data_IF_015942558039
#
_entry.id   IF_015942558039
#
_cell.length_a   1.000
_cell.length_b   1.000
_cell.length_c   1.000
_cell.angle_alpha   90.00
_cell.angle_beta   90.00
_cell.angle_gamma   90.00
#
_symmetry.space_group_name_H-M   'P 1'
#
loop_
_entity.id
_entity.type
_entity.pdbx_description
1 polymer ?
#
# COMPACT_ATOMS: atom_id res chain seq x y z
N UNK A 1 10.51 -61.82 -24.65
CA UNK A 1 11.15 -61.16 -25.22
C UNK A 1 10.39 -59.38 -24.80
N UNK A 2 11.25 -58.67 -23.77
CA UNK A 2 10.01 -57.87 -23.41
C UNK A 2 9.92 -56.97 -24.01
N UNK A 3 8.40 -55.93 -23.16
CA UNK A 3 7.20 -55.13 -23.41
C UNK A 3 8.29 -53.80 -23.69
N UNK A 4 7.28 -53.02 -24.48
CA UNK A 4 7.35 -51.23 -24.84
C UNK A 4 7.38 -50.39 -23.65
N UNK A 5 8.70 -49.91 -22.93
CA UNK A 5 8.59 -49.37 -21.75
C UNK A 5 8.40 -47.65 -22.43
N UNK A 6 6.79 -48.03 -22.69
CA UNK A 6 6.47 -46.19 -22.70
C UNK A 6 6.67 -45.20 -21.32
N UNK A 7 7.68 -44.46 -21.25
CA UNK A 7 8.41 -44.31 -20.18
C UNK A 7 8.20 -42.50 -19.82
N UNK A 8 6.90 -42.38 -19.73
CA UNK A 8 7.02 -40.57 -18.33
C UNK A 8 6.88 -39.56 -19.36
N UNK A 9 5.11 -38.90 -19.33
CA UNK A 9 4.91 -37.42 -18.97
C UNK A 9 6.32 -36.68 -18.86
N UNK A 10 6.15 -35.61 -19.72
CA UNK A 10 6.39 -34.46 -19.54
C UNK A 10 5.20 -33.60 -19.99
N UNK A 11 4.40 -33.72 -18.87
CA UNK A 11 3.37 -32.42 -18.67
C UNK A 11 3.97 -31.71 -17.58
N UNK A 12 3.40 -30.37 -17.41
CA UNK A 12 3.48 -29.35 -16.61
C UNK A 12 4.51 -28.48 -16.47
N UNK A 13 5.05 -27.60 -17.38
CA UNK A 13 5.24 -26.37 -17.03
C UNK A 13 4.70 -25.30 -18.11
N UNK A 14 3.61 -24.74 -17.79
CA UNK A 14 2.80 -23.52 -18.46
C UNK A 14 1.63 -24.04 -18.40
N UNK A 15 0.93 -24.90 -17.88
CA UNK A 15 -0.46 -24.87 -17.44
C UNK A 15 -0.88 -24.89 -16.05
N UNK A 16 -1.02 -23.40 -15.48
CA UNK A 16 -1.81 -23.18 -13.94
C UNK A 16 -3.21 -23.90 -15.04
N UNK A 17 -4.19 -24.48 -13.92
CA UNK A 17 -5.39 -24.96 -14.45
C UNK A 17 -6.11 -23.37 -14.43
N UNK A 18 -7.16 -23.37 -15.26
CA UNK A 18 -7.58 -21.50 -15.57
C UNK A 18 -8.61 -21.69 -14.18
N UNK A 19 -9.03 -22.93 -14.06
CA UNK A 19 -9.95 -22.82 -13.08
C UNK A 19 -9.19 -22.20 -11.65
N UNK A 20 -8.06 -22.25 -11.38
CA UNK A 20 -7.35 -22.15 -10.16
C UNK A 20 -6.84 -20.36 -10.45
N UNK A 21 -6.56 -19.42 -11.59
CA UNK A 21 -6.51 -18.76 -12.22
C UNK A 21 -7.90 -18.12 -11.67
N UNK A 22 -8.84 -18.74 -12.23
CA UNK A 22 -10.67 -17.82 -12.03
C UNK A 22 -10.08 -17.88 -10.01
N UNK A 23 -9.94 -18.37 -9.93
CA UNK A 23 -10.30 -18.94 -8.05
C UNK A 23 -9.71 -17.50 -7.82
N UNK A 24 -8.15 -17.49 -7.75
CA UNK A 24 -7.30 -16.36 -7.33
C UNK A 24 -8.22 -14.72 -7.93
N UNK A 25 -8.03 -14.75 -8.31
CA UNK A 25 -8.56 -13.44 -9.14
C UNK A 25 -10.35 -12.81 -8.90
N UNK A 26 -11.05 -13.88 -8.60
CA UNK A 26 -12.78 -13.70 -7.64
C UNK A 26 -12.49 -13.53 -6.90
N UNK A 27 -11.51 -13.93 -5.97
CA UNK A 27 -10.90 -13.76 -4.41
C UNK A 27 -10.39 -12.49 -3.89
N UNK A 28 -9.69 -12.14 -5.24
CA UNK A 28 -8.95 -10.59 -5.45
C UNK A 28 -10.44 -9.61 -5.58
N UNK A 29 -10.81 -9.74 -6.61
CA UNK A 29 -12.07 -8.94 -6.62
C UNK A 29 -13.04 -8.42 -5.24
N UNK A 30 -13.44 -10.01 -4.57
CA UNK A 30 -14.22 -10.17 -3.83
C UNK A 30 -13.55 -9.62 -2.31
N UNK A 31 -11.93 -8.94 -2.17
CA UNK A 31 -11.16 -8.44 -1.32
C UNK A 31 -11.26 -7.00 -1.71
N UNK A 32 -11.49 -6.70 -3.18
CA UNK A 32 -11.42 -5.37 -3.17
C UNK A 32 -12.70 -4.69 -3.21
N UNK A 33 -13.34 -5.72 -3.59
CA UNK A 33 -15.45 -4.88 -3.35
C UNK A 33 -15.57 -4.67 -1.58
N UNK A 34 -14.66 -5.44 -1.00
CA UNK A 34 -14.67 -5.07 0.62
C UNK A 34 -14.27 -3.91 0.92
N UNK A 35 -12.95 -4.07 0.70
CA UNK A 35 -12.54 -2.82 0.81
C UNK A 35 -12.88 -1.18 0.27
N UNK A 36 -13.52 -1.41 -0.79
CA UNK A 36 -14.15 -0.02 -1.55
C UNK A 36 -15.15 0.03 -1.09
N UNK A 37 -16.61 -0.78 -0.41
CA UNK A 37 -17.26 -0.14 0.31
C UNK A 37 -16.56 0.22 1.62
N UNK A 38 -16.00 -0.50 2.63
CA UNK A 38 -15.29 0.21 3.66
C UNK A 38 -15.11 2.17 3.26
N UNK A 39 -14.17 2.08 2.20
CA UNK A 39 -13.72 2.90 1.43
C UNK A 39 -14.75 4.00 0.92
N UNK A 40 -15.65 3.54 0.88
CA UNK A 40 -17.40 4.82 0.54
C UNK A 40 -17.83 5.04 1.53
N UNK A 41 -18.32 4.33 2.45
CA UNK A 41 -18.58 4.64 3.74
C UNK A 41 -18.07 5.68 4.39
N UNK A 42 -16.72 5.90 4.24
CA UNK A 42 -16.21 7.05 4.83
C UNK A 42 -15.73 8.50 3.52
N UNK A 43 -16.12 8.42 2.63
CA UNK A 43 -15.34 8.94 1.36
C UNK A 43 -16.55 9.14 0.50
N UNK A 44 -17.77 9.66 0.89
CA UNK A 44 -19.22 9.78 -0.32
C UNK A 44 -18.30 10.50 -1.46
N UNK A 45 -18.72 9.81 -2.60
CA UNK A 45 -18.63 10.63 -4.03
C UNK A 45 -16.89 9.56 -4.47
N UNK A 46 -17.76 8.89 -5.55
CA UNK A 46 -16.38 7.81 -6.64
C UNK A 46 -16.80 9.31 -7.78
N UNK A 47 -15.57 8.86 -8.38
CA UNK A 47 -14.82 7.82 -9.35
C UNK A 47 -13.60 7.36 -9.27
N UNK A 48 -13.12 6.12 -9.65
CA UNK A 48 -12.16 5.55 -9.24
C UNK A 48 -11.01 5.54 -10.53
N UNK A 49 -10.24 6.51 -10.17
CA UNK A 49 -8.69 6.80 -10.51
C UNK A 49 -7.46 6.94 -9.35
N UNK A 50 -7.62 5.42 -8.82
CA UNK A 50 -6.41 5.71 -7.39
C UNK A 50 -5.72 6.94 -7.04
N UNK A 51 -4.93 7.49 -7.55
CA UNK A 51 -4.27 8.25 -7.14
C UNK A 51 -5.02 9.48 -7.64
N UNK A 52 -5.99 9.96 -7.86
CA UNK A 52 -6.69 11.65 -8.02
C UNK A 52 -7.75 10.91 -6.88
N UNK A 53 -8.45 9.87 -6.78
CA UNK A 53 -9.59 9.75 -5.36
C UNK A 53 -8.66 10.48 -4.01
N UNK A 54 -7.39 9.85 -3.86
CA UNK A 54 -6.67 10.27 -2.67
C UNK A 54 -6.12 11.05 -2.74
N UNK A 55 -5.58 12.10 -3.82
CA UNK A 55 -5.12 13.22 -3.89
C UNK A 55 -6.46 14.43 -3.33
N UNK A 56 -7.58 14.23 -4.27
CA UNK A 56 -8.85 14.76 -3.83
C UNK A 56 -9.08 14.91 -2.38
N UNK A 57 -9.14 13.61 -1.76
CA UNK A 57 -9.06 13.83 -0.36
C UNK A 57 -8.11 14.47 0.67
N UNK A 58 -7.03 14.36 0.28
CA UNK A 58 -6.14 15.20 0.70
C UNK A 58 -6.40 16.42 0.32
N UNK A 59 -6.58 17.23 -0.86
CA UNK A 59 -7.24 18.76 -0.86
C UNK A 59 -7.89 19.08 -0.13
N UNK A 60 -9.22 18.63 -0.22
CA UNK A 60 -10.53 18.46 0.46
C UNK A 60 -9.71 18.63 2.32
N UNK A 61 -9.50 17.75 2.95
CA UNK A 61 -8.55 17.97 4.23
C UNK A 61 -8.27 19.23 4.55
N UNK A 62 -6.87 19.51 3.54
CA UNK A 62 -6.15 20.57 3.71
C UNK A 62 -6.94 21.62 3.55
N UNK A 63 -7.99 21.84 2.38
CA UNK A 63 -8.42 23.35 2.18
C UNK A 63 -9.69 23.35 3.40
N UNK A 64 -10.12 22.21 4.01
CA UNK A 64 -11.08 22.81 4.98
C UNK A 64 -10.35 22.92 6.89
N UNK A 65 -9.16 22.38 7.09
CA UNK A 65 -8.12 23.31 7.74
C UNK A 65 -8.10 24.61 7.70
N UNK A 66 -7.88 25.24 6.32
CA UNK A 66 -7.75 26.66 5.94
C UNK A 66 -8.56 27.00 6.18
N UNK A 67 -9.72 26.66 5.63
CA UNK A 67 -11.30 27.37 5.78
C UNK A 67 -11.31 27.34 7.23
N UNK A 68 -11.44 26.71 8.37
CA UNK A 68 -11.70 26.69 9.94
C UNK A 68 -10.68 27.49 10.45
N UNK A 69 -9.21 27.45 9.87
CA UNK A 69 -8.61 28.66 10.60
C UNK A 69 -8.75 30.06 10.21
N UNK A 70 -9.15 30.17 8.87
CA UNK A 70 -9.38 31.49 8.09
C UNK A 70 -10.76 32.10 9.29
N UNK A 71 -11.72 31.10 9.35
CA UNK A 71 -13.05 31.64 10.17
C UNK A 71 -13.07 32.00 11.38
N UNK A 72 -11.72 31.42 12.25
CA UNK A 72 -11.51 31.51 13.17
C UNK A 72 -10.32 32.98 13.70
N UNK A 73 -9.57 32.93 12.92
CA UNK A 73 -8.70 34.33 12.86
C UNK A 73 -9.49 35.53 12.43
N UNK A 74 -10.57 35.29 11.35
CA UNK A 74 -11.51 36.53 11.08
C UNK A 74 -12.51 36.93 12.60
N UNK A 75 -12.86 35.74 13.12
CA UNK A 75 -13.85 36.05 13.99
C UNK A 75 -12.99 36.75 15.44
N UNK A 76 -11.84 36.09 15.52
CA UNK A 76 -10.86 36.70 16.87
C UNK A 76 -9.75 38.35 16.54
N UNK A 77 -9.52 38.72 14.86
CA UNK A 77 -9.91 40.15 14.56
C UNK A 77 -10.69 41.17 14.54
N UNK A 78 -12.30 40.34 14.64
CA UNK A 78 -13.46 40.78 15.01
C UNK A 78 -13.58 41.68 16.37
N UNK A 79 -13.16 40.88 17.30
CA UNK A 79 -13.26 40.62 18.42
C UNK A 79 -12.30 41.79 19.22
N UNK A 80 -10.95 41.57 18.74
CA UNK A 80 -9.78 42.21 19.48
C UNK A 80 -9.76 43.68 18.73
N UNK A 81 -10.33 44.08 17.85
CA UNK A 81 -10.23 45.42 17.06
C UNK A 81 -8.57 45.81 16.77
N UNK A 82 -7.50 45.15 16.84
CA UNK A 82 -6.07 45.20 16.27
C UNK A 82 -6.08 44.80 15.01
N UNK A 83 -4.94 45.52 14.38
CA UNK A 83 -4.85 44.93 13.19
C UNK A 83 -4.54 43.62 12.81
N UNK A 84 -4.66 42.97 11.79
CA UNK A 84 -5.25 41.33 11.94
C UNK A 84 -4.31 40.57 11.98
N UNK A 85 -3.55 40.46 13.48
CA UNK A 85 -2.73 39.46 13.66
C UNK A 85 -3.21 38.26 14.08
N UNK A 86 -4.81 38.45 14.58
CA UNK A 86 -5.51 37.30 14.76
C UNK A 86 -5.29 36.47 13.08
N UNK A 87 -5.44 36.96 12.23
CA UNK A 87 -5.36 35.96 10.96
C UNK A 87 -3.89 35.68 10.41
N UNK A 88 -3.18 36.79 10.82
CA UNK A 88 -1.73 36.21 10.92
C UNK A 88 -1.24 35.12 11.35
N UNK A 89 -1.67 34.80 12.40
CA UNK A 89 -1.46 33.82 13.70
C UNK A 89 -2.00 33.08 13.63
N UNK A 90 -2.79 32.92 13.06
CA UNK A 90 -4.32 31.54 12.51
C UNK A 90 -3.58 31.18 11.23
N UNK A 91 -3.03 31.65 10.04
CA UNK A 91 -3.25 31.17 9.11
C UNK A 91 -1.71 30.80 8.97
N UNK A 92 -1.07 31.35 9.64
CA UNK A 92 0.37 30.00 10.15
C UNK A 92 0.31 29.17 10.46
N UNK A 93 -0.22 29.14 11.30
CA UNK A 93 -0.73 28.14 12.42
C UNK A 93 -1.46 27.23 11.95
N UNK A 94 -2.59 27.18 10.92
CA UNK A 94 -3.71 26.15 10.16
C UNK A 94 -2.92 26.07 8.52
N UNK A 95 -1.98 27.01 8.01
CA UNK A 95 -0.87 26.25 6.92
C UNK A 95 0.15 25.11 7.68
N UNK A 96 0.35 25.66 8.75
CA UNK A 96 1.83 24.47 9.41
C UNK A 96 0.53 23.16 9.51
N UNK A 97 -0.40 23.14 10.32
CA UNK A 97 -1.25 22.38 10.58
C UNK A 97 -1.83 21.31 8.98
N UNK A 98 -2.00 21.91 8.02
CA UNK A 98 -2.41 21.61 6.89
C UNK A 98 -0.65 20.92 6.39
N UNK A 99 0.11 21.55 6.23
CA UNK A 99 1.33 20.52 5.62
C UNK A 99 1.71 19.88 6.53
N UNK A 100 1.38 19.25 7.88
CA UNK A 100 2.00 18.68 8.61
C UNK A 100 0.65 17.13 8.35
N UNK A 101 -0.33 17.71 8.42
CA UNK A 101 -1.76 16.45 7.85
C UNK A 101 -1.26 15.68 6.47
N UNK A 102 -0.50 16.75 5.28
CA UNK A 102 -0.58 16.43 4.23
C UNK A 102 0.76 15.42 4.41
N UNK A 103 1.97 15.44 4.70
CA UNK A 103 3.01 14.82 5.41
C UNK A 103 2.89 13.82 6.08
N UNK A 104 1.65 13.24 6.83
CA UNK A 104 1.43 12.62 7.42
C UNK A 104 0.88 11.15 6.44
N UNK A 105 0.24 12.04 5.56
CA UNK A 105 -0.67 11.46 4.72
C UNK A 105 -0.02 10.49 3.79
N UNK A 106 1.41 11.48 3.41
CA UNK A 106 2.26 10.72 2.51
C UNK A 106 3.44 9.43 3.33
N UNK A 107 3.69 10.01 4.20
CA UNK A 107 4.35 9.43 5.19
C UNK A 107 3.89 8.18 5.74
N UNK A 108 2.93 7.77 5.29
CA UNK A 108 1.92 6.74 6.01
C UNK A 108 1.82 5.57 4.99
N UNK A 109 2.18 5.48 4.37
CA UNK A 109 3.11 4.40 3.09
C UNK A 109 4.59 3.69 3.75
N UNK A 110 5.13 3.48 4.38
CA UNK A 110 5.57 2.43 5.25
C UNK A 110 5.19 1.37 6.14
N UNK A 111 4.88 0.34 5.19
CA UNK A 111 4.65 -1.16 5.98
C UNK A 111 6.18 -1.70 5.72
N UNK A 112 6.65 -1.75 6.63
CA UNK A 112 8.11 -2.27 6.90
C UNK A 112 8.17 -3.52 7.52
N UNK A 113 6.39 -4.37 7.42
CA UNK A 113 6.68 -5.87 7.08
C UNK A 113 6.49 -6.61 5.81
N UNK A 114 7.99 -6.39 5.36
CA UNK A 114 8.54 -7.33 4.68
C UNK A 114 9.78 -8.14 5.73
N UNK A 115 9.04 -8.52 6.64
CA UNK A 115 10.16 -9.17 7.77
C UNK A 115 9.69 -11.10 7.39
N UNK A 116 11.20 -11.17 6.78
CA UNK A 116 11.06 -12.68 6.45
C UNK A 116 10.56 -13.64 6.10
N UNK A 117 10.01 -14.30 5.06
CA UNK A 117 10.39 -15.81 4.52
C UNK A 117 11.33 -15.83 3.52
N UNK A 118 12.06 -16.60 4.45
CA UNK A 118 13.60 -17.33 4.04
C UNK A 118 13.45 -18.26 4.30
N UNK A 119 12.33 -19.48 3.68
CA UNK A 119 12.12 -20.58 3.58
C UNK A 119 13.12 -21.10 3.36
N UNK A 120 14.22 -21.57 4.29
CA UNK A 120 15.52 -22.76 4.26
C UNK A 120 16.11 -22.56 3.13
N UNK A 121 17.15 -22.32 3.72
CA UNK A 121 18.69 -22.46 4.23
C UNK A 121 17.99 -24.18 4.73
N UNK A 122 18.11 -24.83 3.60
CA UNK A 122 19.04 -26.37 3.78
C UNK A 122 19.95 -26.31 3.85
N UNK A 123 20.70 -27.54 4.67
CA UNK A 123 21.98 -27.14 4.80
C UNK A 123 22.82 -27.51 3.65
N UNK A 124 23.67 -26.65 3.26
CA UNK A 124 25.06 -27.70 2.56
C UNK A 124 24.79 -29.03 2.65
N UNK A 125 24.76 -29.72 1.49
CA UNK A 125 25.54 -31.38 1.38
C UNK A 125 26.08 -30.92 0.30
N UNK A 126 27.35 -30.65 0.49
CA UNK A 126 28.96 -30.46 -0.53
C UNK A 126 28.90 -31.73 -0.58
N UNK A 127 29.30 -32.02 -1.28
CA UNK A 127 30.11 -33.40 -2.09
C UNK A 127 30.78 -33.67 -1.06
N UNK A 128 31.24 -35.10 -1.01
CA UNK A 128 32.45 -35.76 -0.39
C UNK A 128 33.01 -36.17 -2.30
N UNK A 129 34.11 -34.96 -2.20
CA UNK A 129 34.91 -35.06 -3.18
C UNK A 129 36.14 -36.14 -2.50
N UNK A 130 36.10 -37.13 -2.11
CA UNK A 130 37.49 -37.83 -1.47
C UNK A 130 38.11 -38.58 -2.51
N UNK A 131 39.05 -38.03 -3.20
CA UNK A 131 39.97 -37.85 -3.91
C UNK A 131 40.92 -38.40 -2.81
N UNK A 132 40.93 -40.44 -2.22
CA UNK A 132 41.93 -41.17 -1.89
C UNK A 132 42.73 -41.80 -3.00
N UNK A 133 43.70 -41.07 -3.29
CA UNK A 133 45.05 -41.59 -3.24
C UNK A 133 44.96 -43.34 -3.70
N UNK A 134 45.83 -43.79 -4.29
CA UNK A 134 46.93 -44.58 -4.89
C UNK A 134 47.42 -45.83 -4.55
N UNK A 135 47.79 -46.45 -5.60
CA UNK A 135 48.92 -47.27 -5.43
C UNK A 135 48.28 -48.46 -4.96
N UNK A 136 48.02 -49.92 -5.83
CA UNK A 136 48.61 -51.28 -6.08
C UNK A 136 48.09 -52.06 -6.90
#
# INVERSE_FOLDING_TARGET
MEFPVAGKNRTSEGEMPEEELERRLRALDDRLDRNREARVRESGSRPDNSGFGNALRLSTEFVSAVLVGAAIGWGVDKVTGYPPWGMIFFLILGFVAGVLNVMRAAGSISDPHRKGFDPSAAPAKAAPVDDEDEDE
#
